data_IF_563301014691
#
_entry.id   IF_563301014691
#
_cell.length_a   1.000
_cell.length_b   1.000
_cell.length_c   1.000
_cell.angle_alpha   90.00
_cell.angle_beta   90.00
_cell.angle_gamma   90.00
#
_symmetry.space_group_name_H-M   'P 1'
#
loop_
_entity.id
_entity.type
_entity.pdbx_description
1 polymer ?
#
# COMPACT_ATOMS: atom_id res chain seq x y z
N UNK A 1 -7.15 23.49 -7.74
CA UNK A 1 -5.83 23.62 -7.34
C UNK A 1 -5.58 23.79 -5.43
N UNK A 2 -5.97 24.17 -5.12
CA UNK A 2 -5.97 24.39 -3.45
C UNK A 2 -6.04 23.39 -3.03
N UNK A 3 -7.16 22.37 -3.07
CA UNK A 3 -7.53 21.25 -2.36
C UNK A 3 -6.27 19.94 -2.28
N UNK A 4 -5.38 20.22 -3.72
CA UNK A 4 -4.77 18.63 -3.81
C UNK A 4 -3.51 18.97 -2.98
N UNK A 5 -3.34 20.92 -2.83
CA UNK A 5 -1.96 20.85 -2.03
C UNK A 5 -2.78 20.68 -0.35
N UNK A 6 -3.60 20.71 0.02
CA UNK A 6 -4.23 20.50 1.18
C UNK A 6 -4.21 18.90 1.66
N UNK A 7 -4.58 18.24 0.42
CA UNK A 7 -4.29 16.68 0.80
C UNK A 7 -2.91 16.63 0.66
N UNK A 8 -1.83 16.83 -0.12
CA UNK A 8 -0.61 16.57 -0.31
C UNK A 8 -0.04 16.67 0.91
N UNK A 9 -0.13 18.28 2.11
CA UNK A 9 0.37 18.92 3.04
C UNK A 9 -0.04 17.57 4.19
N UNK A 10 -1.19 17.18 3.92
CA UNK A 10 -1.66 16.05 5.36
C UNK A 10 -1.17 14.85 4.59
N UNK A 11 -1.02 14.03 3.62
CA UNK A 11 -0.43 13.30 3.19
C UNK A 11 1.04 12.54 3.78
N UNK A 12 1.72 14.16 3.73
CA UNK A 12 3.01 14.04 3.99
C UNK A 12 3.48 14.19 5.74
N UNK A 13 2.23 15.04 6.11
CA UNK A 13 2.00 15.34 7.64
C UNK A 13 2.06 13.70 7.89
N UNK A 14 0.82 13.13 7.75
CA UNK A 14 0.94 11.64 7.78
C UNK A 14 2.16 10.30 8.11
N UNK A 15 2.57 11.01 6.63
CA UNK A 15 3.82 9.97 6.20
C UNK A 15 5.14 9.93 7.75
N UNK A 16 5.59 11.26 7.33
CA UNK A 16 6.20 11.79 8.66
C UNK A 16 5.93 11.10 10.54
N UNK A 17 4.82 11.42 10.59
CA UNK A 17 3.77 10.54 11.74
C UNK A 17 4.17 9.33 11.40
N UNK A 18 4.06 8.83 10.72
CA UNK A 18 4.21 7.02 10.35
C UNK A 18 5.64 6.79 11.16
N UNK A 19 6.24 7.32 10.23
CA UNK A 19 7.82 7.30 10.47
C UNK A 19 8.65 7.47 11.80
N UNK A 20 8.07 8.08 13.04
CA UNK A 20 8.22 8.29 13.77
C UNK A 20 7.89 7.46 14.46
N UNK A 21 6.41 6.76 14.45
CA UNK A 21 5.92 5.90 14.97
C UNK A 21 6.91 4.46 14.65
N UNK A 22 7.31 4.37 13.57
CA UNK A 22 8.16 2.95 13.02
C UNK A 22 9.37 3.39 13.95
N UNK A 23 10.18 4.68 14.07
CA UNK A 23 10.85 5.04 14.74
C UNK A 23 11.37 4.71 16.57
N UNK A 24 9.91 4.72 16.90
CA UNK A 24 9.73 4.11 18.28
C UNK A 24 9.31 3.31 18.27
N UNK A 25 8.85 2.31 17.82
CA UNK A 25 8.59 1.03 17.27
C UNK A 25 9.87 -0.01 17.22
N UNK A 26 11.21 0.53 16.45
CA UNK A 26 12.73 0.05 16.30
C UNK A 26 13.34 0.55 17.74
N UNK A 27 12.74 1.60 18.71
CA UNK A 27 13.33 1.45 19.63
C UNK A 27 13.05 0.11 20.69
N UNK A 28 10.93 0.05 20.59
CA UNK A 28 11.10 -1.19 21.43
C UNK A 28 11.24 -2.22 20.73
N UNK A 29 12.45 -2.76 20.07
CA UNK A 29 12.55 -3.97 19.16
C UNK A 29 12.39 -5.27 20.07
N UNK A 30 12.84 -4.86 21.75
CA UNK A 30 12.25 -5.83 22.80
C UNK A 30 11.56 -6.89 22.98
N UNK A 31 10.28 -5.88 22.22
CA UNK A 31 8.79 -6.86 22.16
C UNK A 31 8.63 -6.68 20.67
N UNK A 32 8.18 -8.43 20.37
CA UNK A 32 8.34 -8.95 18.93
C UNK A 32 7.18 -8.15 18.15
N UNK A 33 5.79 -7.79 19.08
CA UNK A 33 4.96 -7.20 18.58
C UNK A 33 5.69 -5.85 17.77
N UNK A 34 6.30 -4.80 18.47
CA UNK A 34 6.77 -3.65 17.75
C UNK A 34 7.46 -3.71 16.53
N UNK A 35 8.51 -4.96 16.42
CA UNK A 35 8.96 -5.09 14.91
C UNK A 35 7.75 -5.16 14.37
N UNK A 36 6.99 -6.05 14.15
CA UNK A 36 5.48 -5.87 13.33
C UNK A 36 4.50 -4.82 12.84
N UNK A 37 4.54 -4.30 13.84
CA UNK A 37 4.17 -3.30 14.32
C UNK A 37 4.62 -2.09 12.81
N UNK A 38 5.62 -2.01 13.31
CA UNK A 38 6.82 -0.84 12.73
C UNK A 38 7.08 -1.15 11.24
N UNK A 39 7.14 -2.40 10.86
CA UNK A 39 7.13 -3.27 9.56
C UNK A 39 5.75 -2.53 8.88
N UNK A 40 4.82 -3.01 9.67
CA UNK A 40 3.25 -2.27 9.08
C UNK A 40 3.26 -1.07 8.95
N UNK A 41 3.35 -0.62 9.61
CA UNK A 41 3.47 1.13 9.21
C UNK A 41 4.52 1.81 8.46
N UNK A 42 5.91 1.22 7.99
CA UNK A 42 6.70 1.17 6.99
C UNK A 42 5.57 0.85 5.41
N UNK A 43 4.95 0.07 5.58
CA UNK A 43 4.24 -0.22 4.07
C UNK A 43 3.15 0.83 4.34
N UNK A 44 2.53 1.48 4.95
CA UNK A 44 1.86 2.79 5.26
C UNK A 44 2.27 4.17 4.72
N UNK A 45 3.86 4.11 5.18
CA UNK A 45 4.33 4.94 4.84
C UNK A 45 4.67 5.14 2.71
N UNK A 46 5.32 4.32 2.54
CA UNK A 46 5.11 3.77 1.05
C UNK A 46 3.73 4.02 0.54
N UNK A 47 2.99 4.06 1.23
CA UNK A 47 1.78 4.10 0.24
C UNK A 47 1.17 5.91 1.04
N UNK A 48 1.35 6.39 1.71
CA UNK A 48 0.81 8.02 1.98
C UNK A 48 2.21 8.47 1.21
N UNK A 49 3.28 8.52 1.01
CA UNK A 49 4.67 9.04 0.53
C UNK A 49 3.99 8.76 -1.56
N UNK A 50 3.73 7.77 -1.85
CA UNK A 50 3.32 7.86 -3.03
C UNK A 50 2.11 8.48 -3.43
N UNK A 51 1.13 8.22 -2.79
CA UNK A 51 -0.18 9.15 -2.82
C UNK A 51 0.05 10.93 -2.33
N UNK A 52 0.62 11.14 -1.75
CA UNK A 52 0.88 12.22 -1.69
C UNK A 52 1.50 12.93 -3.21
N UNK A 53 2.57 12.72 -3.12
CA UNK A 53 2.86 12.80 -5.04
C UNK A 53 2.21 12.65 -6.19
N UNK A 54 1.21 11.20 -5.82
CA UNK A 54 0.50 11.14 -7.22
C UNK A 54 -0.74 12.48 -7.20
N UNK A 55 -1.11 13.16 -6.45
CA UNK A 55 -2.19 13.87 -6.09
C UNK A 55 -1.79 15.40 -6.82
N UNK A 56 -0.60 15.44 -7.03
CA UNK A 56 0.24 16.55 -7.27
C UNK A 56 0.62 16.48 -8.42
N UNK A 57 0.48 15.31 -9.04
CA UNK A 57 1.47 14.92 -10.38
C UNK A 57 0.42 15.55 -11.68
N UNK A 58 0.61 15.75 -12.64
CA UNK A 58 0.04 16.77 -13.69
C UNK A 58 -0.09 15.59 -14.66
N UNK A 59 0.97 14.96 -15.24
CA UNK A 59 1.11 13.99 -16.16
C UNK A 59 1.36 12.21 -15.64
N UNK A 60 0.29 11.41 -16.75
CA UNK A 60 0.23 10.68 -16.44
C UNK A 60 1.57 9.55 -16.62
N UNK A 61 2.68 10.14 -16.82
CA UNK A 61 3.94 9.47 -16.40
C UNK A 61 4.14 9.16 -14.81
N UNK A 62 3.79 10.69 -14.88
CA UNK A 62 4.73 10.87 -13.10
C UNK A 62 3.53 10.35 -12.00
N UNK A 63 2.27 10.11 -12.22
CA UNK A 63 1.17 9.22 -11.72
C UNK A 63 1.58 8.36 -11.58
N UNK A 64 2.12 7.33 -13.28
CA UNK A 64 2.52 6.16 -12.66
C UNK A 64 3.55 5.66 -12.49
N UNK A 65 4.79 6.37 -12.22
CA UNK A 65 5.73 6.48 -11.27
C UNK A 65 5.30 6.05 -9.68
N UNK A 66 4.48 6.88 -9.48
CA UNK A 66 4.49 7.15 -7.77
C UNK A 66 2.71 6.03 -7.28
N UNK A 67 2.05 5.45 -8.16
CA UNK A 67 1.44 4.05 -8.06
C UNK A 67 2.58 2.92 -8.50
N UNK A 68 3.46 2.68 -8.95
CA UNK A 68 5.18 1.75 -8.53
C UNK A 68 5.38 1.63 -7.15
N UNK A 69 5.35 3.03 -6.19
CA UNK A 69 6.29 3.53 -5.10
C UNK A 69 4.98 2.63 -4.34
N UNK A 70 3.67 3.01 -4.37
CA UNK A 70 2.85 3.11 -3.58
C UNK A 70 2.04 1.05 -3.08
N UNK A 71 2.60 0.67 -4.46
CA UNK A 71 2.30 -0.91 -4.92
C UNK A 71 3.68 -1.76 -4.30
N UNK A 72 4.56 -0.89 -3.76
CA UNK A 72 5.90 -1.12 -3.24
C UNK A 72 5.11 -1.74 -1.40
N UNK A 73 4.11 -1.04 -0.81
CA UNK A 73 3.60 -0.94 0.39
C UNK A 73 2.17 -1.94 0.03
N UNK A 74 1.18 -1.59 -0.89
CA UNK A 74 0.18 -2.19 -0.28
C UNK A 74 -0.13 -3.70 -0.38
N UNK A 75 0.39 -4.41 -0.98
CA UNK A 75 0.49 -6.06 -0.61
C UNK A 75 1.06 -6.09 0.45
N UNK A 76 2.14 -5.74 1.01
CA UNK A 76 3.09 -6.63 1.86
C UNK A 76 1.68 -5.72 3.39
N UNK A 77 1.08 -4.65 3.39
CA UNK A 77 0.65 -4.33 4.75
C UNK A 77 -0.51 -5.35 5.07
N UNK A 78 -1.61 -6.16 4.06
CA UNK A 78 -1.83 -7.38 5.17
C UNK A 78 -1.46 -8.19 5.51
N UNK A 79 -0.26 -8.83 4.96
CA UNK A 79 0.78 -9.68 6.19
C UNK A 79 1.03 -9.48 6.73
N UNK A 80 1.94 -8.38 6.76
CA UNK A 80 2.30 -7.68 7.88
C UNK A 80 1.40 -7.43 9.20
N UNK A 81 0.30 -6.89 9.02
CA UNK A 81 -1.19 -6.49 9.55
C UNK A 81 -1.54 -7.94 10.64
N UNK A 82 -1.92 -8.96 9.36
CA UNK A 82 -2.03 -9.97 10.00
C UNK A 82 -0.86 -10.67 11.21
N UNK A 83 0.34 -10.77 10.82
CA UNK A 83 1.48 -10.93 11.69
C UNK A 83 1.66 -10.22 13.05
N UNK A 84 0.99 -8.92 12.48
CA UNK A 84 1.02 -8.35 14.53
C UNK A 84 -0.11 -8.55 15.20
N UNK A 85 -1.30 -9.11 14.85
CA UNK A 85 -2.49 -9.33 15.03
C UNK A 85 -1.87 -10.83 15.72
N UNK A 86 -1.80 -11.79 14.90
CA UNK A 86 -1.12 -12.85 15.89
C UNK A 86 -0.59 -12.88 16.94
N UNK A 87 0.55 -12.26 16.87
CA UNK A 87 1.57 -11.32 18.01
C UNK A 87 0.45 -11.05 19.00
N UNK A 88 -0.14 -10.13 18.95
CA UNK A 88 -1.25 -9.35 19.71
C UNK A 88 -2.27 -10.44 20.37
N UNK A 89 -2.44 -11.32 19.90
CA UNK A 89 -3.65 -12.22 20.38
C UNK A 89 -2.85 -13.51 21.15
N UNK A 90 -1.68 -13.30 21.30
CA UNK A 90 -0.54 -14.48 21.97
C UNK A 90 -0.63 -15.65 21.34
N UNK A 91 -0.89 -15.63 19.93
CA UNK A 91 -0.78 -16.52 18.84
C UNK A 91 0.36 -16.90 17.90
N UNK A 92 1.67 -16.49 19.20
CA UNK A 92 2.74 -15.88 18.31
C UNK A 92 3.93 -17.62 17.88
N UNK A 93 3.23 -18.73 18.26
CA UNK A 93 2.98 -19.88 17.64
C UNK A 93 2.84 -20.14 16.04
N UNK A 94 1.81 -19.60 15.90
CA UNK A 94 1.61 -19.82 14.66
C UNK A 94 2.74 -18.75 13.44
N UNK A 95 3.06 -17.62 14.06
CA UNK A 95 4.08 -16.95 13.19
C UNK A 95 5.52 -17.58 13.15
N UNK A 96 5.37 -19.08 12.73
CA UNK A 96 6.38 -19.61 12.38
C UNK A 96 7.23 -19.19 10.53
N UNK A 97 8.62 -19.13 10.76
CA UNK A 97 9.19 -18.61 9.64
C UNK A 97 9.26 -19.30 8.15
N UNK A 98 8.21 -20.36 8.57
CA UNK A 98 7.94 -21.15 6.64
C UNK A 98 6.64 -20.52 6.75
N UNK A 99 5.74 -20.28 7.66
CA UNK A 99 4.30 -19.95 7.42
C UNK A 99 4.30 -18.26 6.97
N UNK A 100 5.42 -17.86 7.22
CA UNK A 100 5.34 -16.41 7.19
C UNK A 100 5.89 -15.67 5.81
N UNK A 101 6.99 -16.77 5.35
CA UNK A 101 7.89 -17.05 3.93
C UNK A 101 6.76 -17.44 3.16
N UNK A 102 5.58 -18.44 2.92
CA UNK A 102 4.48 -18.46 2.31
C UNK A 102 3.51 -17.27 1.96
N UNK A 103 3.31 -17.06 3.32
CA UNK A 103 2.38 -15.33 3.38
C UNK A 103 3.10 -14.28 2.51
N UNK A 104 4.39 -14.59 2.60
CA UNK A 104 5.13 -13.32 1.75
C UNK A 104 5.12 -13.62 0.30
N UNK A 105 4.66 -15.07 0.11
CA UNK A 105 4.59 -15.38 -1.49
C UNK A 105 3.98 -14.50 -2.81
N UNK A 106 2.42 -14.36 -1.46
CA UNK A 106 1.24 -13.43 -2.35
C UNK A 106 1.73 -11.95 -2.30
N UNK A 107 2.32 -11.03 -1.94
CA UNK A 107 2.40 -9.86 -2.03
C UNK A 107 3.76 -10.01 -2.94
N UNK A 108 4.98 -10.65 -2.53
CA UNK A 108 5.61 -10.82 -4.14
C UNK A 108 5.68 -10.94 -5.25
N UNK A 109 4.09 -12.25 -5.38
CA UNK A 109 4.01 -12.49 -6.95
C UNK A 109 2.97 -11.39 -7.18
N UNK A 110 2.26 -10.57 -6.67
CA UNK A 110 1.41 -9.49 -6.79
C UNK A 110 2.19 -8.59 -7.11
N UNK A 111 3.46 -8.14 -6.42
CA UNK A 111 4.16 -6.56 -6.69
C UNK A 111 5.13 -7.30 -7.86
N UNK A 112 5.17 -8.32 -8.43
CA UNK A 112 5.95 -8.62 -9.77
C UNK A 112 5.07 -8.64 -10.90
N UNK A 113 3.57 -9.93 -10.79
CA UNK A 113 3.09 -9.00 -11.50
C UNK A 113 2.10 -7.23 -11.99
N UNK A 114 2.32 -6.53 -11.31
CA UNK A 114 1.82 -4.95 -11.45
C UNK A 114 3.20 -4.48 -11.98
N UNK A 115 4.61 -5.30 -11.31
CA UNK A 115 5.62 -4.25 -12.09
C UNK A 115 6.06 -4.88 -13.20
N UNK A 116 5.19 -6.21 -13.79
CA UNK A 116 5.46 -6.88 -15.19
C UNK A 116 4.31 -6.13 -15.70
N UNK A 117 3.26 -5.55 -15.48
CA UNK A 117 1.93 -5.12 -16.16
C UNK A 117 2.11 -4.89 -17.35
N UNK A 118 3.43 -3.88 -17.31
CA UNK A 118 3.92 -3.34 -18.89
C UNK A 118 3.27 -4.57 -20.02
N UNK A 119 3.75 -6.08 -19.56
CA UNK A 119 3.48 -7.06 -20.72
C UNK A 119 2.35 -7.86 -20.68
N UNK A 120 1.86 -7.44 -20.16
CA UNK A 120 0.42 -8.45 -19.66
C UNK A 120 -1.02 -7.64 -19.66
N UNK A 121 -1.12 -6.51 -19.52
CA UNK A 121 -2.37 -5.48 -19.70
C UNK A 121 -3.51 -6.09 -18.29
N UNK A 122 -2.97 -6.67 -17.62
CA UNK A 122 -3.84 -7.57 -16.71
C UNK A 122 -3.93 -6.86 -15.26
N UNK A 123 -3.86 -5.57 -14.48
CA UNK A 123 -3.72 -4.72 -13.80
C UNK A 123 -4.75 -3.89 -14.31
N UNK A 124 -4.10 -2.84 -15.30
CA UNK A 124 -4.42 -1.76 -16.32
C UNK A 124 -4.79 -2.08 -17.43
N UNK A 125 -5.66 -2.00 -18.08
CA UNK A 125 -6.28 -2.23 -19.39
C UNK A 125 -6.16 -0.97 -20.50
N UNK A 126 -6.28 0.52 -19.29
CA UNK A 126 -5.76 1.66 -20.04
C UNK A 126 -5.92 2.71 -18.80
N UNK A 127 -4.92 3.55 -18.77
CA UNK A 127 -4.54 4.90 -17.55
C UNK A 127 -4.96 5.61 -18.64
N UNK A 128 -6.34 6.08 -18.43
CA UNK A 128 -7.14 7.60 -19.14
C UNK A 128 -7.35 8.11 -18.20
N UNK A 129 -6.75 9.79 -18.43
CA UNK A 129 -6.88 10.83 -17.61
C UNK A 129 -8.26 11.40 -17.84
N UNK A 130 -8.71 11.20 -16.86
CA UNK A 130 -10.53 11.77 -17.44
C UNK A 130 -10.74 13.01 -16.74
N UNK A 131 -10.59 14.31 -17.08
CA UNK A 131 -10.56 15.96 -16.78
C UNK A 131 -11.69 16.20 -16.84
N UNK A 132 -12.71 15.17 -17.02
CA UNK A 132 -14.55 15.73 -16.65
C UNK A 132 -15.22 16.74 -15.50
N UNK A 133 -14.55 16.09 -14.64
CA UNK A 133 -15.09 16.52 -13.56
C UNK A 133 -14.50 17.26 -12.58
N UNK A 134 -13.46 18.24 -12.80
CA UNK A 134 -12.83 19.20 -12.26
C UNK A 134 -12.34 19.28 -10.73
N UNK A 135 -11.59 17.86 -10.89
CA UNK A 135 -10.57 17.00 -10.45
C UNK A 135 -10.11 16.17 -10.90
N UNK A 136 -8.54 16.18 -11.18
CA UNK A 136 -7.77 14.92 -12.19
C UNK A 136 -8.06 13.63 -11.54
N UNK A 137 -9.02 13.04 -11.19
CA UNK A 137 -9.32 11.95 -10.99
C UNK A 137 -8.86 10.58 -12.48
N UNK A 138 -7.46 9.86 -12.03
CA UNK A 138 -6.97 9.31 -12.51
C UNK A 138 -8.02 7.87 -12.60
N UNK A 139 -8.60 8.10 -13.72
CA UNK A 139 -9.68 6.70 -14.09
C UNK A 139 -8.98 5.16 -14.93
N UNK A 140 -8.45 4.85 -13.53
CA UNK A 140 -8.02 3.46 -13.93
C UNK A 140 -8.98 2.82 -14.36
N UNK A 141 -9.15 2.11 -15.88
CA UNK A 141 -9.77 1.14 -16.15
C UNK A 141 -9.50 -0.12 -15.51
N UNK A 142 -9.74 -0.51 -14.10
CA UNK A 142 -9.78 -1.88 -13.97
C UNK A 142 -9.74 -2.93 -14.26
N UNK A 143 -8.13 -3.70 -14.90
CA UNK A 143 -8.35 -5.09 -15.02
C UNK A 143 -9.57 -5.96 -14.41
N UNK A 144 -9.50 -7.51 -15.01
CA UNK A 144 -10.28 -8.19 -14.54
C UNK A 144 -10.18 -8.80 -13.09
N UNK A 145 -8.87 -8.52 -12.71
CA UNK A 145 -7.94 -8.91 -12.11
C UNK A 145 -8.57 -7.72 -10.59
N UNK A 146 -8.64 -6.70 -10.40
CA UNK A 146 -8.50 -5.97 -9.71
C UNK A 146 -10.42 -5.73 -9.42
N UNK A 147 -11.24 -6.29 -10.39
CA UNK A 147 -12.89 -6.28 -9.95
C UNK A 147 -12.96 -7.89 -9.20
N UNK A 148 -12.38 -8.80 -8.88
CA UNK A 148 -12.00 -9.50 -8.38
C UNK A 148 -11.90 -9.74 -7.06
N UNK A 149 -10.69 -8.91 -6.56
CA UNK A 149 -9.74 -8.58 -5.39
C UNK A 149 -11.09 -7.51 -4.53
N UNK A 150 -11.91 -6.48 -5.20
CA UNK A 150 -12.06 -5.75 -5.00
C UNK A 150 -13.20 -5.63 -3.47
N UNK A 151 -14.21 -6.87 -3.88
CA UNK A 151 -15.31 -7.29 -2.97
C UNK A 151 -14.74 -7.91 -1.49
N UNK A 152 -13.85 -8.87 -2.05
CA UNK A 152 -12.67 -9.24 -0.38
C UNK A 152 -12.12 -8.12 0.20
N UNK A 153 -11.62 -7.08 -0.33
CA UNK A 153 -11.24 -6.06 0.25
C UNK A 153 -12.07 -5.62 1.28
N UNK A 154 -13.10 -5.47 1.10
CA UNK A 154 -14.61 -4.51 1.25
C UNK A 154 -15.57 -5.45 2.45
N UNK A 155 -15.30 -6.65 2.05
CA UNK A 155 -15.94 -7.87 3.15
C UNK A 155 -14.67 -7.85 4.18
N UNK A 156 -13.54 -7.21 4.55
CA UNK A 156 -12.67 -7.63 5.39
C UNK A 156 -12.87 -6.61 6.54
N UNK A 157 -13.10 -5.53 6.25
CA UNK A 157 -13.43 -4.15 6.70
C UNK A 157 -15.24 -4.05 7.20
N UNK A 158 -15.70 -4.93 7.33
CA UNK A 158 -17.35 -4.84 8.13
C UNK A 158 -16.94 -6.16 9.45
#
# INVERSE_FOLDING_TARGET
MNYNLYLFALLIAATCCSLVMCYLSWQRRELPIAISYGLALFTGVFYSFGYAFEVVSETLEQIRFWLRIEYIGIPFGPVLWMIMLLQYTGHQSLVRKWVVALLMVVPILTFTAHYTNERHHLFYKSMTLNESEGFPLVSLVKGPYTTFISPILISLLQ
#
